data_IF_328325152639
#
_entry.id   IF_328325152639
#
_cell.length_a   1.000
_cell.length_b   1.000
_cell.length_c   1.000
_cell.angle_alpha   90.00
_cell.angle_beta   90.00
_cell.angle_gamma   90.00
#
_symmetry.space_group_name_H-M   'P 1'
#
loop_
_entity.id
_entity.type
_entity.pdbx_description
1 polymer ?
#
# COMPACT_ATOMS: atom_id res chain seq x y z
N UNK A 1 -32.12 -8.81 1.77
CA UNK A 1 -32.07 -7.38 1.94
C UNK A 1 -30.29 -7.19 1.41
N UNK A 2 -30.20 -6.23 0.47
CA UNK A 2 -28.63 -6.16 -0.40
C UNK A 2 -27.91 -5.03 0.68
N UNK A 3 -27.13 -5.46 1.57
CA UNK A 3 -26.64 -4.70 2.62
C UNK A 3 -25.73 -3.47 1.84
N UNK A 4 -26.01 -2.46 1.34
CA UNK A 4 -25.44 -1.05 0.77
C UNK A 4 -23.74 -1.12 1.65
N UNK A 5 -23.17 -1.84 1.34
CA UNK A 5 -21.46 -1.80 2.16
C UNK A 5 -20.55 -0.50 0.96
N UNK A 6 -21.53 -0.26 -0.25
CA UNK A 6 -20.50 0.58 -1.18
C UNK A 6 -20.22 1.66 -1.06
N UNK A 7 -20.45 2.44 0.63
CA UNK A 7 -21.17 3.90 0.57
C UNK A 7 -19.93 4.51 1.27
N UNK A 8 -18.58 3.95 1.70
CA UNK A 8 -17.37 4.40 2.13
C UNK A 8 -16.13 4.51 1.78
N UNK A 9 -16.18 3.01 1.10
CA UNK A 9 -14.73 2.99 0.54
C UNK A 9 -13.91 3.57 -0.90
N UNK A 10 -15.06 4.40 -0.93
CA UNK A 10 -14.05 5.76 -2.16
C UNK A 10 -13.26 6.80 -1.49
N UNK A 11 -13.87 6.96 0.65
CA UNK A 11 -12.78 7.69 0.82
C UNK A 11 -11.16 7.99 0.63
N UNK A 12 -11.23 6.37 0.41
CA UNK A 12 -9.42 5.78 0.64
C UNK A 12 -8.06 6.66 -0.36
N UNK A 13 -9.32 7.17 -0.86
CA UNK A 13 -8.42 7.49 -2.18
C UNK A 13 -7.10 8.66 -2.18
N UNK A 14 -7.80 9.65 -0.59
CA UNK A 14 -6.64 10.48 -0.56
C UNK A 14 -5.38 10.37 -0.25
N UNK A 15 -5.12 9.16 0.84
CA UNK A 15 -4.34 8.67 1.23
C UNK A 15 -3.29 8.05 -0.05
N UNK A 16 -3.90 7.57 -1.04
CA UNK A 16 -3.26 6.89 -2.22
C UNK A 16 -2.58 8.29 -2.80
N UNK A 17 -2.75 9.46 -2.97
CA UNK A 17 -2.61 11.03 -3.19
C UNK A 17 -1.39 11.88 -2.12
N UNK A 18 -1.25 10.75 -1.17
CA UNK A 18 -0.11 11.54 0.19
C UNK A 18 1.02 10.20 0.10
N UNK A 19 0.74 8.98 -0.43
CA UNK A 19 1.77 8.13 -0.73
C UNK A 19 2.00 8.28 -2.01
N UNK A 20 1.72 8.89 -3.17
CA UNK A 20 2.25 9.41 -4.08
C UNK A 20 3.18 10.75 -3.95
N UNK A 21 2.52 11.79 -3.37
CA UNK A 21 3.32 12.51 -2.71
C UNK A 21 4.82 12.20 -2.12
N UNK A 22 4.66 10.94 -1.15
CA UNK A 22 6.27 10.37 -0.62
C UNK A 22 6.73 9.81 -1.71
N UNK A 23 6.48 8.76 -2.80
CA UNK A 23 7.04 8.69 -3.68
C UNK A 23 7.72 9.20 -4.49
N UNK A 24 7.51 10.60 -4.38
CA UNK A 24 8.50 11.50 -5.09
C UNK A 24 9.55 11.77 -5.21
N UNK A 25 9.76 11.73 -4.14
CA UNK A 25 11.47 11.89 -3.27
C UNK A 25 12.00 11.10 -3.75
N UNK A 26 12.02 9.46 -4.01
CA UNK A 26 12.65 8.51 -4.49
C UNK A 26 13.20 7.94 -5.90
N UNK A 27 14.01 7.57 -6.25
CA UNK A 27 14.41 6.65 -7.63
C UNK A 27 12.77 5.74 -8.08
N UNK A 28 12.11 5.64 -7.35
CA UNK A 28 11.02 4.65 -7.98
C UNK A 28 10.70 5.46 -9.40
N UNK A 29 10.61 4.54 -10.89
CA UNK A 29 10.30 5.28 -12.11
C UNK A 29 8.73 5.58 -12.14
N UNK A 30 8.92 6.76 -12.74
CA UNK A 30 7.49 7.45 -13.11
C UNK A 30 7.31 8.19 -11.93
N UNK A 31 7.78 7.77 -10.44
CA UNK A 31 6.92 7.88 -9.44
C UNK A 31 6.95 9.87 -8.52
N UNK A 32 8.15 10.47 -9.32
CA UNK A 32 8.18 11.87 -9.39
C UNK A 32 7.12 12.77 -10.45
N UNK A 33 6.72 12.48 -11.87
CA UNK A 33 6.16 12.59 -12.19
C UNK A 33 4.18 11.96 -12.56
N UNK A 34 4.16 11.45 -11.87
CA UNK A 34 2.87 10.80 -11.20
C UNK A 34 2.08 11.92 -10.05
N UNK A 35 3.12 11.95 -9.35
CA UNK A 35 2.89 12.98 -8.00
C UNK A 35 2.50 14.41 -8.62
N UNK A 36 3.84 14.36 -9.86
CA UNK A 36 3.29 16.03 -10.36
C UNK A 36 1.69 16.11 -10.94
N UNK A 37 1.58 14.88 -11.84
CA UNK A 37 0.11 14.80 -12.15
C UNK A 37 -0.92 15.17 -11.62
N UNK A 38 -0.63 14.11 -10.25
CA UNK A 38 -2.01 13.94 -9.38
C UNK A 38 -2.05 15.44 -8.52
N UNK A 39 -1.27 16.30 -8.84
CA UNK A 39 -1.06 17.52 -8.21
C UNK A 39 -1.21 17.05 -6.44
N UNK A 40 -0.54 15.97 -6.41
CA UNK A 40 -0.29 15.25 -4.72
C UNK A 40 0.49 16.01 -3.73
N UNK A 41 1.18 16.96 -3.73
CA UNK A 41 1.28 17.72 -2.56
C UNK A 41 -0.07 18.77 -2.38
N UNK A 42 -0.83 18.91 -3.06
CA UNK A 42 -1.72 20.03 -2.57
C UNK A 42 -2.64 19.59 -2.07
N UNK A 43 -2.92 17.59 -2.38
CA UNK A 43 -3.90 17.19 -1.99
C UNK A 43 -3.62 16.17 -0.62
N UNK A 44 -1.63 16.34 -0.67
CA UNK A 44 -1.58 15.80 0.93
C UNK A 44 -1.62 17.47 1.71
N UNK A 45 -1.69 18.37 1.54
CA UNK A 45 -1.78 19.98 2.24
C UNK A 45 -3.09 19.45 2.86
N UNK A 46 -4.25 19.67 1.52
CA UNK A 46 -5.49 19.66 1.64
C UNK A 46 -5.96 18.54 2.59
N UNK A 47 -5.43 17.32 3.40
CA UNK A 47 -6.04 16.53 3.82
C UNK A 47 -6.01 16.99 5.32
N UNK A 48 -4.62 17.42 5.58
CA UNK A 48 -4.71 17.97 7.07
C UNK A 48 -5.18 18.89 7.25
N UNK A 49 -5.47 19.90 6.44
CA UNK A 49 -6.48 21.26 6.31
C UNK A 49 -7.39 20.74 7.03
N UNK A 50 -8.01 19.77 6.21
CA UNK A 50 -9.68 19.38 6.33
C UNK A 50 -10.07 18.74 7.25
N UNK A 51 -9.18 17.93 8.07
CA UNK A 51 -9.22 16.90 9.20
C UNK A 51 -8.26 17.80 10.22
N UNK A 52 -7.45 18.26 9.99
CA UNK A 52 -7.19 19.39 11.54
C UNK A 52 -7.35 20.87 11.37
N UNK A 53 -8.42 21.21 11.24
CA UNK A 53 -9.13 22.34 11.40
C UNK A 53 -8.74 23.53 12.18
N UNK A 54 -8.11 23.47 12.65
CA UNK A 54 -8.08 24.00 14.42
C UNK A 54 -6.54 24.51 13.86
N UNK A 55 -5.68 23.80 13.10
CA UNK A 55 -4.56 24.28 13.18
C UNK A 55 -3.41 25.44 12.14
N UNK A 56 -3.20 25.96 12.02
CA UNK A 56 -2.25 27.16 11.32
C UNK A 56 -2.02 26.71 10.19
N UNK A 57 -2.05 26.95 8.79
CA UNK A 57 -1.23 26.43 7.90
C UNK A 57 -0.09 26.32 8.02
N UNK A 58 0.57 27.10 8.44
CA UNK A 58 2.30 26.74 8.56
C UNK A 58 2.72 25.41 9.54
N UNK A 59 1.56 25.47 10.87
CA UNK A 59 1.86 24.24 11.63
C UNK A 59 1.13 22.81 10.79
N UNK A 60 0.62 22.83 9.98
CA UNK A 60 0.04 22.16 8.82
C UNK A 60 1.58 21.46 8.25
N UNK A 61 2.17 22.57 7.06
CA UNK A 61 3.06 22.30 6.72
C UNK A 61 4.29 21.54 7.46
N UNK A 62 4.52 22.07 8.60
CA UNK A 62 5.48 21.73 9.67
C UNK A 62 5.32 19.87 9.68
N UNK A 63 4.05 20.26 10.27
CA UNK A 63 3.45 18.55 10.60
C UNK A 63 4.08 17.96 9.33
N UNK A 64 3.34 17.98 8.13
CA UNK A 64 3.03 17.32 6.62
C UNK A 64 4.92 17.17 6.44
N UNK A 65 5.64 17.79 6.28
CA UNK A 65 6.97 18.05 6.22
C UNK A 65 7.87 17.27 7.10
N UNK A 66 7.75 17.26 8.91
CA UNK A 66 7.97 16.11 9.04
C UNK A 66 8.11 14.66 9.12
N UNK A 67 6.78 14.51 9.29
CA UNK A 67 6.88 13.38 8.31
C UNK A 67 7.04 13.08 7.23
N UNK A 68 6.88 13.61 6.28
CA UNK A 68 7.75 13.31 5.22
C UNK A 68 9.04 12.71 4.96
N UNK A 69 9.82 14.04 5.65
CA UNK A 69 10.83 14.18 5.78
C UNK A 69 11.34 12.67 6.87
N UNK A 70 11.14 12.65 8.09
CA UNK A 70 11.12 11.64 9.01
C UNK A 70 10.93 10.32 9.11
N UNK A 71 9.61 10.33 7.98
CA UNK A 71 8.96 8.53 7.90
C UNK A 71 8.58 8.09 6.69
N UNK A 72 7.71 9.16 6.23
CA UNK A 72 7.20 9.08 5.18
C UNK A 72 7.64 8.62 3.70
N UNK A 73 8.94 9.24 3.62
CA UNK A 73 9.36 8.91 2.06
C UNK A 73 10.57 7.74 2.34
N UNK A 74 10.96 7.74 3.25
CA UNK A 74 11.75 6.26 3.33
C UNK A 74 10.67 4.81 3.61
N UNK A 75 9.73 5.14 4.54
CA UNK A 75 8.60 4.16 4.73
C UNK A 75 8.14 3.90 3.08
N UNK A 76 7.58 4.53 2.47
CA UNK A 76 6.69 4.52 1.48
C UNK A 76 7.81 3.78 0.22
N UNK A 77 9.21 4.28 -0.11
CA UNK A 77 9.83 3.66 -0.79
C UNK A 77 10.46 2.29 -0.37
N UNK A 78 10.82 2.09 0.85
CA UNK A 78 11.46 0.57 1.91
C UNK A 78 9.87 -0.13 1.53
N UNK A 79 8.66 0.34 1.52
CA UNK A 79 7.73 -0.12 1.42
C UNK A 79 7.23 -0.95 -0.03
N UNK A 80 7.90 0.16 -0.95
CA UNK A 80 7.41 -0.52 -2.95
C UNK A 80 8.59 -1.71 -2.95
N UNK A 81 10.18 -1.35 -2.25
CA UNK A 81 11.04 -1.88 -3.24
C UNK A 81 11.24 -3.58 -2.50
N UNK A 82 10.58 -3.25 -0.96
CA UNK A 82 9.97 -5.03 -0.56
C UNK A 82 9.56 -5.34 -1.13
N UNK A 83 8.17 -5.16 -1.41
CA UNK A 83 7.21 -5.64 -2.17
C UNK A 83 7.83 -6.27 -3.62
N UNK A 84 8.17 -5.26 -4.26
CA UNK A 84 8.92 -5.57 -5.51
C UNK A 84 10.27 -6.63 -5.32
N UNK A 85 10.38 -7.13 -4.72
CA UNK A 85 11.66 -7.77 -4.55
C UNK A 85 11.26 -8.72 -3.53
N UNK A 86 10.06 -8.92 -3.16
CA UNK A 86 9.43 -10.48 -2.97
C UNK A 86 8.43 -10.73 -4.06
N UNK A 87 7.91 -10.09 -5.04
CA UNK A 87 7.65 -10.42 -6.58
C UNK A 87 8.26 -10.93 -7.61
N UNK A 88 9.60 -10.11 -7.26
CA UNK A 88 10.90 -10.96 -7.78
C UNK A 88 11.65 -12.13 -7.47
N UNK A 89 11.41 -12.56 -6.06
CA UNK A 89 12.05 -13.66 -5.74
C UNK A 89 11.00 -14.71 -5.63
N UNK A 90 9.43 -15.03 -5.29
CA UNK A 90 8.82 -15.78 -5.79
C UNK A 90 8.33 -16.28 -7.58
N UNK A 91 9.11 -15.32 -8.36
CA UNK A 91 9.42 -15.36 -9.62
C UNK A 91 8.44 -15.74 -10.59
N UNK A 92 6.65 -15.39 -9.58
CA UNK A 92 5.60 -16.07 -10.95
C UNK A 92 5.03 -14.44 -11.49
N UNK A 93 4.54 -15.17 -12.81
CA UNK A 93 5.14 -14.07 -13.68
C UNK A 93 3.11 -13.71 -13.93
N UNK A 94 2.43 -13.91 -13.39
CA UNK A 94 0.91 -13.57 -13.06
C UNK A 94 0.90 -12.82 -12.02
N UNK A 95 0.55 -11.44 -12.32
CA UNK A 95 0.44 -10.61 -10.97
C UNK A 95 -1.10 -9.90 -10.86
N UNK A 96 -1.66 -10.11 -9.68
CA UNK A 96 -2.60 -9.59 -9.39
C UNK A 96 -2.64 -8.65 -8.36
N UNK A 97 -2.80 -6.91 -8.72
CA UNK A 97 -2.74 -5.89 -7.61
C UNK A 97 -3.97 -5.59 -7.15
N UNK A 98 -4.61 -5.49 -5.84
CA UNK A 98 -5.62 -4.74 -5.39
C UNK A 98 -5.25 -3.42 -4.93
N UNK A 99 -6.32 -2.65 -5.15
CA UNK A 99 -6.04 -1.30 -4.49
C UNK A 99 -4.41 -0.91 -5.31
N UNK A 100 -4.12 -0.93 -6.47
CA UNK A 100 -3.04 -0.26 -7.12
C UNK A 100 -3.02 1.28 -7.49
N UNK A 101 -3.92 1.88 -7.17
CA UNK A 101 -4.03 3.38 -6.69
C UNK A 101 -2.97 3.49 -8.17
N UNK A 102 -2.07 4.78 -7.95
CA UNK A 102 -1.39 5.37 -8.79
C UNK A 102 -0.04 5.11 -8.78
N UNK A 103 0.03 4.20 -8.02
CA UNK A 103 1.41 3.15 -8.17
C UNK A 103 1.78 2.85 -9.85
N UNK A 104 3.32 2.73 -9.80
CA UNK A 104 4.05 3.23 -11.12
C UNK A 104 4.12 2.03 -11.22
N UNK A 105 4.04 0.88 -10.18
CA UNK A 105 4.88 -0.71 -10.21
C UNK A 105 4.23 -1.15 -11.54
N UNK A 106 2.93 -1.40 -11.87
CA UNK A 106 2.50 -1.85 -13.07
C UNK A 106 3.15 -1.45 -14.24
N UNK A 107 3.39 -0.27 -14.20
CA UNK A 107 4.31 0.38 -15.62
C UNK A 107 5.76 -0.51 -15.68
N UNK A 108 6.38 -0.50 -14.51
CA UNK A 108 7.48 -0.84 -14.39
C UNK A 108 7.95 -2.21 -14.48
N UNK A 109 7.24 -3.43 -13.94
CA UNK A 109 7.62 -4.77 -13.75
C UNK A 109 6.54 -5.40 -15.43
N UNK A 110 5.55 -4.61 -15.73
CA UNK A 110 5.23 -5.04 -17.19
C UNK A 110 6.38 -4.55 -18.41
N UNK A 111 7.23 -3.80 -17.95
CA UNK A 111 8.45 -3.96 -19.05
C UNK A 111 9.17 -5.61 -19.46
N UNK A 112 9.21 -6.14 -18.80
CA UNK A 112 8.92 -8.13 -18.51
C UNK A 112 8.00 -8.17 -19.16
N UNK A 113 8.51 -8.51 -20.82
CA UNK A 113 7.27 -8.66 -21.63
C UNK A 113 6.09 -10.54 -21.20
N UNK A 114 7.29 -11.17 -20.67
CA UNK A 114 6.54 -12.52 -20.15
C UNK A 114 5.60 -12.01 -18.72
N UNK A 115 5.67 -10.99 -18.13
CA UNK A 115 4.86 -10.75 -16.95
C UNK A 115 3.15 -10.59 -17.48
N UNK A 116 2.30 -10.80 -16.82
CA UNK A 116 0.75 -10.38 -17.25
C UNK A 116 0.39 -9.48 -15.98
N UNK A 117 0.43 -8.50 -15.60
CA UNK A 117 -0.11 -7.39 -14.82
C UNK A 117 -1.55 -6.96 -14.93
N UNK A 118 -2.52 -7.59 -13.93
CA UNK A 118 -3.51 -6.90 -13.37
C UNK A 118 -3.62 -5.93 -12.12
N UNK A 119 -3.93 -4.79 -12.48
CA UNK A 119 -3.82 -3.54 -11.81
C UNK A 119 -5.52 -3.64 -11.21
N UNK A 120 -5.76 -3.30 -10.22
CA UNK A 120 -7.35 -3.03 -10.01
C UNK A 120 -7.44 -2.22 -8.98
N UNK A 121 -8.61 -1.47 -8.87
CA UNK A 121 -8.77 -0.99 -7.73
C UNK A 121 -10.64 -0.50 -8.21
N UNK A 122 -11.32 -0.10 -6.96
CA UNK A 122 -12.65 0.31 -7.13
C UNK A 122 -12.85 1.34 -8.34
N UNK A 123 -14.41 0.51 -8.94
CA UNK A 123 -14.36 1.47 -10.25
C UNK A 123 -13.93 2.91 -11.01
N UNK A 124 -14.65 3.77 -9.54
CA UNK A 124 -14.29 4.87 -9.66
C UNK A 124 -13.12 5.40 -9.40
N UNK A 125 -12.35 4.95 -8.77
CA UNK A 125 -10.86 5.01 -8.59
C UNK A 125 -9.90 4.40 -9.57
N UNK A 126 -10.23 3.27 -10.31
CA UNK A 126 -9.29 3.13 -10.93
C UNK A 126 -9.77 4.09 -12.31
N UNK A 127 -10.62 4.40 -12.62
CA UNK A 127 -11.24 5.26 -13.77
C UNK A 127 -9.97 6.58 -14.17
N UNK A 128 -10.04 7.49 -12.97
CA UNK A 128 -9.27 8.42 -12.70
C UNK A 128 -7.29 7.84 -12.76
N UNK A 129 -7.10 7.04 -11.99
CA UNK A 129 -5.94 6.41 -11.24
C UNK A 129 -5.28 6.12 -12.71
N UNK A 130 -6.27 5.53 -13.41
CA UNK A 130 -5.55 4.87 -14.81
C UNK A 130 -5.62 6.36 -16.09
N UNK A 131 -6.08 7.42 -16.13
CA UNK A 131 -5.83 8.25 -16.56
C UNK A 131 -4.48 8.54 -16.59
N UNK A 132 -3.97 9.26 -15.12
CA UNK A 132 -2.32 9.47 -15.06
C UNK A 132 -1.21 8.41 -15.61
N UNK A 133 -2.03 7.25 -15.33
CA UNK A 133 -0.84 6.14 -15.37
C UNK A 133 -0.61 6.26 -17.25
N UNK A 134 -1.51 5.98 -17.96
CA UNK A 134 -1.91 6.15 -19.18
C UNK A 134 -1.22 7.37 -19.85
N UNK A 135 -1.27 8.65 -19.17
CA UNK A 135 -0.95 9.88 -19.35
C UNK A 135 1.08 9.81 -19.85
N UNK A 136 1.27 9.12 -17.81
CA UNK A 136 2.99 8.83 -18.16
C UNK A 136 3.38 7.86 -19.33
N UNK A 137 2.68 6.71 -19.44
CA UNK A 137 3.19 5.25 -21.19
C UNK A 137 3.48 6.51 -21.95
N UNK A 138 2.27 7.68 -22.57
CA UNK A 138 2.20 8.25 -23.62
C UNK A 138 2.99 8.84 -23.80
N UNK A 139 3.47 9.71 -22.56
CA UNK A 139 4.67 10.56 -22.49
C UNK A 139 6.15 10.62 -22.91
N UNK A 140 5.88 9.27 -22.57
CA UNK A 140 6.98 7.93 -22.57
C UNK A 140 7.07 7.10 -23.86
N UNK A 141 6.16 7.14 -24.49
CA UNK A 141 5.73 6.54 -25.71
C UNK A 141 5.96 4.47 -25.41
N UNK A 142 5.41 4.66 -24.10
CA UNK A 142 5.15 3.29 -23.50
C UNK A 142 3.98 2.80 -24.23
N UNK A 143 3.85 1.40 -24.69
CA UNK A 143 2.90 0.40 -24.82
C UNK A 143 2.84 -0.87 -23.92
N UNK A 144 1.92 -1.05 -23.15
CA UNK A 144 2.06 -2.76 -22.21
C UNK A 144 0.91 -3.47 -22.79
N UNK A 145 1.06 -4.04 -23.73
CA UNK A 145 0.06 -5.27 -23.86
C UNK A 145 -0.57 -6.43 -23.43
N UNK A 146 0.69 -6.44 -21.99
CA UNK A 146 0.53 -7.39 -21.01
C UNK A 146 0.14 -6.93 -19.62
N UNK A 147 -0.12 -5.33 -19.32
CA UNK A 147 -0.99 -4.91 -18.64
C UNK A 147 -2.49 -4.50 -19.06
N UNK A 148 -2.72 -5.06 -17.59
CA UNK A 148 -5.06 -4.98 -18.15
C UNK A 148 -4.79 -4.00 -16.57
N UNK A 149 -6.25 -3.18 -16.54
CA UNK A 149 -6.88 -2.31 -15.85
C UNK A 149 -8.05 -2.92 -15.28
N UNK A 150 -8.79 -3.36 -14.69
CA UNK A 150 -9.92 -4.40 -14.18
C UNK A 150 -10.52 -3.50 -12.19
N UNK A 151 -11.81 -2.98 -13.10
CA UNK A 151 -12.51 -2.60 -11.83
C UNK A 151 -13.06 -3.29 -10.99
N UNK A 152 -11.90 -3.63 -9.52
CA UNK A 152 -13.10 -4.19 -8.38
C UNK A 152 -13.36 -3.98 -7.53
N UNK A 153 -14.54 -4.32 -6.75
CA UNK A 153 -14.08 -4.49 -5.05
C UNK A 153 -13.41 -5.44 -4.38
N UNK A 154 -12.93 -5.69 -3.71
CA UNK A 154 -12.24 -6.65 -3.21
C UNK A 154 -12.73 -7.34 -1.78
N UNK A 155 -14.13 -6.98 -1.39
CA UNK A 155 -15.34 -7.73 -0.50
C UNK A 155 -16.16 -8.08 -1.32
N UNK A 156 -16.41 -7.98 -2.68
CA UNK A 156 -16.91 -8.74 -3.41
C UNK A 156 -16.91 -9.80 -4.35
N UNK A 157 -17.35 -11.18 -4.13
CA UNK A 157 -16.27 -12.43 -4.16
C UNK A 157 -16.41 -12.46 -6.10
N UNK A 158 -17.65 -12.12 -6.63
CA UNK A 158 -17.70 -12.11 -7.96
C UNK A 158 -16.64 -11.56 -9.02
N UNK A 159 -16.81 -10.35 -8.30
CA UNK A 159 -15.68 -8.76 -9.02
C UNK A 159 -14.35 -9.07 -8.75
N UNK A 160 -14.05 -9.69 -7.73
CA UNK A 160 -12.66 -9.83 -7.53
C UNK A 160 -12.08 -11.04 -8.32
N UNK A 161 -12.78 -12.46 -8.62
CA UNK A 161 -12.29 -13.45 -8.93
C UNK A 161 -12.63 -12.87 -10.76
N UNK A 162 -13.84 -11.87 -11.10
CA UNK A 162 -14.22 -11.60 -12.39
C UNK A 162 -12.57 -10.82 -13.14
N UNK A 163 -12.03 -9.88 -12.04
CA UNK A 163 -11.25 -8.97 -12.09
C UNK A 163 -9.96 -10.05 -12.85
N UNK A 164 -9.78 -11.13 -12.37
CA UNK A 164 -8.41 -12.04 -13.06
C UNK A 164 -8.39 -12.33 -13.80
N UNK A 165 -9.78 -12.47 -14.62
CA UNK A 165 -9.68 -12.88 -15.82
C UNK A 165 -8.99 -13.01 -17.20
N UNK A 166 -8.30 -11.79 -16.91
CA UNK A 166 -6.93 -11.21 -18.07
C UNK A 166 -5.85 -12.02 -17.22
N UNK A 167 -5.78 -13.05 -16.70
CA UNK A 167 -4.69 -13.89 -16.20
C UNK A 167 -5.15 -15.46 -16.85
N UNK A 168 -3.91 -15.87 -17.26
CA UNK A 168 -4.15 -17.00 -18.09
C UNK A 168 -3.99 -18.14 -17.16
N UNK A 169 -3.93 -19.25 -17.50
CA UNK A 169 -3.76 -20.87 -16.52
C UNK A 169 -2.15 -20.53 -15.58
N UNK A 170 -2.41 -21.03 -14.51
CA UNK A 170 -1.10 -20.84 -14.01
C UNK A 170 -0.88 -20.00 -12.61
N UNK A 171 0.52 -20.59 -11.61
CA UNK A 171 0.19 -19.38 -10.33
C UNK A 171 -0.03 -18.05 -10.84
N UNK A 172 -0.38 -17.43 -9.63
CA UNK A 172 -0.93 -16.30 -9.33
C UNK A 172 0.04 -15.62 -8.25
N UNK A 173 0.91 -14.40 -8.54
CA UNK A 173 0.92 -13.59 -6.83
C UNK A 173 -0.41 -12.68 -6.91
N UNK A 174 -0.83 -12.79 -6.00
CA UNK A 174 -2.06 -11.91 -5.28
C UNK A 174 -1.10 -10.83 -4.48
N UNK A 175 -1.35 -9.42 -4.53
CA UNK A 175 -0.56 -8.47 -4.35
C UNK A 175 -1.31 -7.61 -3.67
N UNK A 176 -1.04 -6.86 -2.54
CA UNK A 176 -1.45 -5.12 -2.43
C UNK A 176 -0.80 -4.34 -1.39
N UNK A 177 -0.40 -3.46 -1.54
CA UNK A 177 0.05 -2.62 -0.36
C UNK A 177 -0.94 -1.43 -0.20
N UNK A 178 -1.12 -1.15 1.22
CA UNK A 178 -2.03 0.19 1.96
C UNK A 178 -3.88 -0.27 1.36
N UNK A 179 -4.30 -1.68 1.87
CA UNK A 179 -5.29 -1.93 2.10
C UNK A 179 -5.74 -2.34 3.29
N UNK A 180 -5.25 -3.64 3.41
CA UNK A 180 -5.41 -4.41 4.67
C UNK A 180 -5.68 -3.84 5.96
N UNK A 181 -4.78 -2.25 6.62
CA UNK A 181 -4.89 -1.77 7.27
C UNK A 181 -6.37 -0.92 7.38
N UNK A 182 -7.12 -0.55 6.62
CA UNK A 182 -8.65 -0.09 6.28
C UNK A 182 -9.33 -0.90 7.09
N UNK A 183 -9.51 -2.11 7.02
CA UNK A 183 -10.37 -3.30 7.33
C UNK A 183 -10.53 -3.91 8.56
N UNK A 184 -11.66 -3.41 9.29
CA UNK A 184 -12.15 -4.29 10.17
C UNK A 184 -11.94 -5.66 10.33
N UNK A 185 -11.76 -6.23 11.49
CA UNK A 185 -11.82 -7.98 11.20
C UNK A 185 -12.38 -8.30 10.37
N UNK A 186 -14.19 -8.47 10.25
CA UNK A 186 -14.74 -9.05 9.76
C UNK A 186 -14.55 -8.56 8.13
N UNK A 187 -14.39 -7.58 7.74
CA UNK A 187 -14.00 -7.17 5.86
C UNK A 187 -12.11 -8.07 5.80
N UNK A 188 -11.44 -7.37 6.86
CA UNK A 188 -10.14 -8.85 6.33
C UNK A 188 -10.97 -9.92 6.45
N UNK A 189 -11.71 -10.62 7.28
CA UNK A 189 -11.92 -12.02 6.91
C UNK A 189 -12.18 -12.52 5.35
N UNK A 190 -13.59 -11.46 4.66
CA UNK A 190 -14.28 -11.53 3.46
C UNK A 190 -13.11 -11.44 2.59
N UNK A 191 -11.82 -10.42 2.80
CA UNK A 191 -11.03 -10.58 2.23
C UNK A 191 -10.11 -11.10 1.35
N UNK A 192 -9.52 -12.41 2.95
CA UNK A 192 -8.80 -13.38 2.99
C UNK A 192 -9.43 -14.21 2.55
N UNK A 193 -10.77 -14.88 1.99
CA UNK A 193 -11.68 -15.76 1.77
C UNK A 193 -11.69 -15.61 0.27
N UNK A 194 -11.71 -14.63 -0.40
CA UNK A 194 -11.63 -13.82 -1.81
C UNK A 194 -10.13 -14.35 -2.30
N UNK A 195 -9.03 -14.04 -1.42
CA UNK A 195 -8.10 -14.46 -1.99
C UNK A 195 -7.27 -15.77 -2.07
N UNK A 196 -8.50 -16.27 -1.04
CA UNK A 196 -8.24 -18.33 -1.04
C UNK A 196 -8.81 -18.75 -2.22
N UNK A 197 -9.90 -18.12 -2.56
CA UNK A 197 -10.78 -18.54 -3.51
C UNK A 197 -9.94 -18.33 -4.86
N UNK A 198 -9.24 -17.72 -5.22
CA UNK A 198 -8.25 -17.86 -6.00
C UNK A 198 -7.62 -18.59 -5.89
N UNK A 199 -6.52 -18.47 -4.89
CA UNK A 199 -5.35 -19.28 -5.17
C UNK A 199 -5.34 -20.73 -4.32
N UNK A 200 -7.01 -20.87 -4.03
CA UNK A 200 -7.20 -22.65 -4.77
C UNK A 200 -7.74 -23.26 -6.12
N UNK A 201 -7.98 -22.18 -6.65
CA UNK A 201 -7.59 -22.65 -8.45
C UNK A 201 -6.72 -22.49 -9.12
N UNK A 202 -5.70 -21.05 -8.77
CA UNK A 202 -4.75 -20.71 -9.66
C UNK A 202 -3.16 -21.36 -9.10
N UNK A 203 -3.61 -21.70 -7.92
CA UNK A 203 -2.34 -21.82 -6.97
C UNK A 203 -1.43 -20.21 -6.97
N UNK A 204 -0.48 -20.40 -6.03
CA UNK A 204 0.83 -18.81 -6.38
C UNK A 204 0.65 -18.63 -4.74
N UNK A 205 0.46 -17.24 -4.66
CA UNK A 205 1.07 -16.68 -3.84
C UNK A 205 0.37 -15.40 -3.10
N UNK A 206 -0.04 -14.85 -1.60
CA UNK A 206 -0.39 -13.82 -1.11
C UNK A 206 0.87 -13.23 -1.08
N UNK A 207 1.01 -11.65 -1.28
CA UNK A 207 2.35 -10.91 -0.68
C UNK A 207 1.87 -9.90 -0.32
N UNK A 208 1.70 -9.20 1.09
CA UNK A 208 1.84 -7.92 1.49
C UNK A 208 2.62 -7.47 2.54
N UNK A 209 3.03 -6.32 2.61
CA UNK A 209 3.88 -5.80 3.55
C UNK A 209 2.86 -5.19 4.87
N UNK A 210 1.00 -4.99 4.25
CA UNK A 210 0.90 -4.48 4.94
C UNK A 210 -0.02 -5.00 6.01
N UNK A 211 1.22 -5.21 7.53
CA UNK A 211 0.46 -5.78 8.59
C UNK A 211 1.11 -4.97 9.62
N UNK A 212 -0.08 -4.53 10.34
CA UNK A 212 0.32 -3.31 11.45
C UNK A 212 -0.05 -4.01 12.75
N UNK A 213 0.77 -3.86 14.22
CA UNK A 213 0.24 -4.25 15.01
C UNK A 213 0.40 -3.52 16.18
N UNK A 214 -0.45 -3.61 16.88
CA UNK A 214 -0.78 -2.54 18.12
C UNK A 214 0.02 -2.26 18.85
N UNK A 215 0.34 -3.49 19.62
CA UNK A 215 1.61 -3.25 20.21
C UNK A 215 2.82 -2.93 20.07
N UNK A 216 3.79 -3.10 18.60
CA UNK A 216 4.51 -2.48 18.11
C UNK A 216 4.52 -1.39 17.69
N UNK A 217 3.20 -0.45 17.53
CA UNK A 217 3.01 0.68 17.49
C UNK A 217 3.08 1.49 18.71
N UNK A 218 2.53 0.95 20.05
CA UNK A 218 2.15 1.03 21.30
C UNK A 218 3.95 1.55 21.86
N UNK A 219 4.72 0.48 21.79
CA UNK A 219 5.81 0.41 21.76
C UNK A 219 6.67 1.83 21.37
N UNK A 220 6.92 1.67 19.94
CA UNK A 220 7.01 2.86 18.71
C UNK A 220 6.63 4.41 19.93
N UNK A 221 5.45 4.49 20.34
CA UNK A 221 4.80 5.50 20.53
C UNK A 221 5.42 5.90 22.12
N UNK A 222 5.86 4.77 22.96
CA UNK A 222 6.24 5.27 24.54
C UNK A 222 7.99 5.39 24.38
N UNK A 223 8.29 5.33 23.14
CA UNK A 223 9.94 5.61 23.18
C UNK A 223 10.29 7.31 22.61
N UNK A 224 9.07 7.72 22.41
CA UNK A 224 9.11 9.24 21.66
C UNK A 224 9.05 9.84 23.09
N UNK A 225 9.44 11.00 22.46
CA UNK A 225 8.91 12.68 22.97
C UNK A 225 7.63 12.89 23.41
N UNK A 226 6.72 13.71 23.87
CA UNK A 226 5.51 13.72 24.10
C UNK A 226 5.31 14.70 22.87
N UNK A 227 6.03 15.46 22.49
CA UNK A 227 5.62 16.61 21.32
C UNK A 227 5.68 15.27 19.85
N UNK A 228 6.78 14.78 19.90
CA UNK A 228 6.94 13.48 18.91
C UNK A 228 5.51 12.77 18.92
N UNK A 229 4.88 12.20 20.39
CA UNK A 229 3.71 11.60 20.38
C UNK A 229 2.42 12.33 19.74
N UNK A 230 2.64 13.19 20.77
CA UNK A 230 1.35 14.07 19.80
C UNK A 230 1.64 14.50 18.14
N UNK A 231 2.30 14.64 17.48
CA UNK A 231 2.25 14.62 16.34
C UNK A 231 2.37 13.69 15.79
N UNK A 232 2.51 12.58 15.77
CA UNK A 232 2.07 10.99 15.68
C UNK A 232 0.37 10.81 15.67
N UNK A 233 0.51 11.75 17.07
CA UNK A 233 -1.74 10.68 16.43
C UNK A 233 -2.26 12.40 15.79
N UNK A 234 -1.65 13.03 15.78
CA UNK A 234 -2.41 14.33 14.85
C UNK A 234 -2.16 13.54 13.49
N UNK A 235 -1.25 12.89 13.10
CA UNK A 235 -1.17 12.23 11.49
C UNK A 235 -2.04 11.47 11.37
N UNK A 236 -1.78 10.26 12.34
CA UNK A 236 -2.81 9.14 12.50
C UNK A 236 -4.42 9.53 12.49
N UNK A 237 -4.78 10.52 13.33
CA UNK A 237 -6.26 11.12 13.23
C UNK A 237 -6.61 11.48 11.64
N UNK A 238 -5.44 12.42 10.86
CA UNK A 238 -6.13 13.08 9.75
C UNK A 238 -6.06 11.99 8.50
N UNK A 239 -5.13 10.98 8.81
CA UNK A 239 -5.15 9.55 7.85
C UNK A 239 -6.44 8.88 7.96
N UNK A 240 -6.79 9.09 8.91
CA UNK A 240 -8.43 8.55 10.00
C UNK A 240 -9.50 8.69 9.22
N UNK A 241 -9.42 9.93 9.31
CA UNK A 241 -10.34 11.19 9.01
C UNK A 241 -10.64 11.09 7.95
N UNK A 242 -9.37 11.46 6.92
CA UNK A 242 -10.15 11.31 5.18
C UNK A 242 -10.46 10.06 4.68
N UNK A 243 -9.91 8.47 5.74
CA UNK A 243 -10.50 7.54 5.21
C UNK A 243 -11.67 7.15 5.41
N UNK A 244 -12.16 7.79 6.61
CA UNK A 244 -13.74 7.27 7.26
C UNK A 244 -13.10 6.12 7.93
N UNK A 245 -11.93 5.44 8.42
CA UNK A 245 -11.12 4.43 8.67
C UNK A 245 -10.23 4.01 10.08
N UNK A 246 -10.68 3.99 11.18
CA UNK A 246 -10.01 4.42 12.05
C UNK A 246 -8.28 3.13 11.92
N UNK A 247 -7.60 3.45 11.72
CA UNK A 247 -6.01 2.40 11.13
C UNK A 247 -5.96 1.88 12.50
N UNK A 248 -5.65 2.32 13.64
CA UNK A 248 -5.44 1.44 15.03
C UNK A 248 -6.12 0.66 15.57
N UNK A 249 -7.66 0.81 15.39
CA UNK A 249 -9.00 0.77 15.84
C UNK A 249 -8.41 -1.49 15.01
N UNK A 250 -7.81 -0.66 13.47
CA UNK A 250 -8.42 -2.02 12.79
C UNK A 250 -6.77 -2.63 12.71
N UNK A 251 -5.81 -2.12 13.13
CA UNK A 251 -4.42 -3.02 13.16
C UNK A 251 -4.69 -4.29 14.04
N UNK A 252 -3.89 -5.35 13.85
CA UNK A 252 -3.69 -6.65 14.38
C UNK A 252 -3.39 -6.37 15.85
N UNK A 253 -3.38 -7.23 16.93
CA UNK A 253 -3.33 -6.69 18.58
C UNK A 253 -1.73 -6.91 18.38
N UNK A 254 -1.52 -8.57 17.88
CA UNK A 254 -0.05 -8.61 18.09
C UNK A 254 0.59 -9.68 16.62
N UNK A 255 2.16 -9.60 16.61
CA UNK A 255 2.21 -10.25 15.58
C UNK A 255 1.43 -11.59 15.23
N UNK A 256 1.70 -12.64 16.80
CA UNK A 256 0.52 -13.39 16.68
C UNK A 256 -0.76 -13.62 16.52
N UNK A 257 -1.40 -12.64 16.42
CA UNK A 257 -2.74 -12.44 16.22
C UNK A 257 -2.95 -12.34 14.30
N UNK A 258 -1.67 -11.80 13.79
CA UNK A 258 -1.74 -11.50 12.31
C UNK A 258 -1.51 -12.57 11.54
N UNK A 259 -0.85 -13.48 12.36
CA UNK A 259 -0.43 -14.73 11.93
C UNK A 259 -1.68 -15.73 12.31
N UNK A 260 -2.14 -15.72 12.95
CA UNK A 260 -3.45 -17.22 12.84
C UNK A 260 -4.20 -16.38 12.26
N UNK A 261 -4.69 -15.32 12.13
CA UNK A 261 -5.27 -14.83 11.01
C UNK A 261 -5.58 -15.75 9.30
N UNK A 262 -4.03 -15.51 9.26
CA UNK A 262 -3.35 -16.03 7.71
C UNK A 262 -3.83 -17.49 7.94
N UNK A 263 -3.17 -18.20 9.23
CA UNK A 263 -3.41 -19.66 9.51
C UNK A 263 -4.54 -20.30 9.66
N UNK A 264 -5.87 -19.62 9.93
CA UNK A 264 -7.24 -19.85 10.06
C UNK A 264 -7.82 -19.99 8.71
N UNK A 265 -7.53 -19.19 7.34
CA UNK A 265 -7.76 -18.54 6.04
C UNK A 265 -6.70 -20.49 5.12
N UNK A 266 -6.02 -21.27 5.98
CA UNK A 266 -5.43 -21.62 5.09
C UNK A 266 -3.74 -21.94 5.16
N UNK A 267 -3.87 -20.61 4.90
CA UNK A 267 -1.94 -20.24 4.84
C UNK A 267 -1.02 -20.52 5.85
N UNK A 268 0.19 -21.06 5.26
CA UNK A 268 1.78 -20.97 5.36
C UNK A 268 1.98 -19.68 5.18
N UNK A 269 3.10 -18.98 6.20
CA UNK A 269 3.77 -17.73 5.98
C UNK A 269 5.24 -17.47 6.15
N UNK A 270 5.71 -17.13 5.05
CA UNK A 270 6.94 -17.04 4.86
C UNK A 270 6.95 -14.90 5.97
N UNK A 271 7.74 -14.66 6.35
CA UNK A 271 8.17 -13.28 6.76
C UNK A 271 10.05 -13.12 6.37
N UNK A 272 9.69 -11.94 5.49
CA UNK A 272 10.37 -10.80 5.40
C UNK A 272 11.19 -9.76 5.99
N UNK A 273 11.88 -9.22 6.51
CA UNK A 273 12.12 -8.03 6.84
C UNK A 273 11.75 -6.85 5.72
N UNK A 274 11.34 -5.45 6.07
CA UNK A 274 10.64 -4.82 4.90
C UNK A 274 11.98 -4.18 4.73
N UNK A 275 13.11 -4.32 5.33
CA UNK A 275 14.69 -3.91 4.58
C UNK A 275 15.63 -4.77 5.32
N UNK A 276 16.27 -5.63 4.33
CA UNK A 276 17.39 -6.04 4.99
C UNK A 276 18.71 -5.87 4.21
N UNK A 277 18.71 -4.80 3.44
CA UNK A 277 19.99 -4.42 3.06
C UNK A 277 19.98 -4.79 1.06
N UNK A 278 19.07 -5.76 0.97
CA UNK A 278 19.50 -6.26 -0.49
C UNK A 278 19.11 -5.16 -1.78
N UNK A 279 18.25 -4.03 -1.24
CA UNK A 279 18.23 -2.85 -2.30
C UNK A 279 18.42 -1.96 -1.66
N UNK A 280 18.96 -0.71 -2.26
CA UNK A 280 19.51 0.73 -1.82
C UNK A 280 17.95 1.29 -2.02
N UNK A 281 17.82 2.51 -0.39
CA UNK A 281 16.98 3.37 -0.40
C UNK A 281 17.55 5.00 -1.11
N UNK A 282 17.29 5.30 -2.30
CA UNK A 282 17.19 6.14 -2.47
C UNK A 282 17.27 7.69 -1.35
N UNK A 283 16.10 7.68 -0.91
CA UNK A 283 15.99 8.53 -0.04
C UNK A 283 16.60 8.91 0.84
N UNK A 284 17.19 7.51 1.22
CA UNK A 284 18.89 7.93 1.89
C UNK A 284 19.68 9.08 2.30
N UNK A 285 19.93 8.73 1.08
CA UNK A 285 21.20 9.56 0.43
C UNK A 285 21.48 10.65 1.49
N UNK A 286 20.50 11.70 1.23
CA UNK A 286 20.44 13.37 1.42
C UNK A 286 19.89 13.57 2.92
N UNK A 287 19.81 11.98 3.64
CA UNK A 287 19.23 11.99 5.29
C UNK A 287 20.38 11.82 5.99
N UNK A 288 20.31 13.21 7.23
CA UNK A 288 20.94 12.74 8.66
C UNK A 288 21.64 11.47 9.38
N UNK A 289 21.96 10.90 9.91
CA UNK A 289 22.61 9.40 10.04
C UNK A 289 21.53 8.94 11.60
N UNK A 290 21.93 9.83 11.90
CA UNK A 290 20.40 9.51 13.01
C UNK A 290 19.33 9.68 12.59
N UNK A 291 18.95 10.30 11.58
CA UNK A 291 17.61 10.58 10.89
C UNK A 291 17.49 9.06 10.15
N UNK A 292 18.46 8.88 9.33
CA UNK A 292 18.47 7.23 8.35
C UNK A 292 18.31 6.02 9.39
N UNK A 293 18.73 5.93 10.56
CA UNK A 293 18.87 4.87 11.70
C UNK A 293 17.35 4.92 12.33
N UNK A 294 16.84 5.54 12.37
CA UNK A 294 15.62 6.18 12.88
C UNK A 294 14.22 5.84 11.96
N UNK A 295 14.54 6.14 10.82
CA UNK A 295 13.69 5.79 10.00
C UNK A 295 14.03 4.48 9.34
N UNK A 296 15.10 3.51 8.71
CA UNK A 296 15.56 1.93 9.03
C UNK A 296 15.14 1.23 10.45
N UNK A 297 15.13 0.89 11.19
CA UNK A 297 14.41 0.69 12.36
C UNK A 297 13.01 0.36 12.22
N UNK A 298 12.25 1.42 11.67
CA UNK A 298 10.63 0.80 11.16
C UNK A 298 10.79 0.31 10.01
N UNK A 299 12.07 0.10 9.49
CA UNK A 299 11.77 -0.95 8.48
C UNK A 299 12.43 -2.34 8.48
N UNK A 300 13.86 -2.41 9.75
CA UNK A 300 14.33 -3.43 9.81
C UNK A 300 13.07 -4.61 10.51
N UNK A 301 12.17 -3.67 11.55
CA UNK A 301 11.01 -4.43 12.56
C UNK A 301 9.68 -4.80 11.84
N UNK A 302 9.51 -4.46 10.50
CA UNK A 302 8.54 -4.63 9.95
C UNK A 302 8.65 -5.88 8.92
N UNK A 303 7.43 -6.59 8.41
CA UNK A 303 7.48 -7.75 8.03
C UNK A 303 6.61 -7.59 6.70
N UNK A 304 7.43 -8.09 5.74
CA UNK A 304 6.21 -8.23 4.60
C UNK A 304 6.41 -9.97 4.64
N UNK A 305 4.94 -10.40 4.27
CA UNK A 305 4.76 -11.57 4.12
C UNK A 305 4.32 -12.07 3.05
N UNK A 306 4.56 -13.24 2.46
CA UNK A 306 4.76 -14.19 1.35
C UNK A 306 4.15 -15.10 2.21
N UNK A 307 2.60 -15.57 2.27
CA UNK A 307 1.63 -16.45 2.49
C UNK A 307 1.36 -17.63 1.38
N UNK A 308 1.41 -18.82 1.48
CA UNK A 308 0.64 -19.73 0.64
C UNK A 308 -0.41 -20.96 1.28
N UNK A 309 -0.72 -21.32 0.46
CA UNK A 309 -2.15 -22.26 0.96
C UNK A 309 -1.21 -23.44 1.04
N UNK A 310 -1.83 -24.10 2.30
CA UNK A 310 -1.38 -25.58 2.89
C UNK A 310 -2.14 -27.06 1.93
#
# INVERSE_FOLDING_TARGET
>A
MENKISGEHHKIGPTADLVSYWREFSDIPYANEISKLANAKQVAENIFKNNLPNLPSEAITKILNTFTQNFGKVFIEGRYKCLNQQIKRVGIKQIYEAASGICPRCINITQDSSVKYVATDLPERLSGNKGLLKQVMKNHMITRPNLYFSPINVLDKKSFIDGAKPLGKGPVAFIHEGLLPYFPQREKQIFGENVRSLLEKTGGVWITPDIMYKDAIQKRMDTKSPQEREMSLLFLSAVSGVSGRDLLYNAFETETHADKFFKDLGFSIEKYSMYDGSYELSVLKNLPEDAKNNALGALKSGHIYVARLK
#
